data_IF_883163819897
#
_entry.id   IF_883163819897
#
_cell.length_a   1.000
_cell.length_b   1.000
_cell.length_c   1.000
_cell.angle_alpha   90.00
_cell.angle_beta   90.00
_cell.angle_gamma   90.00
#
_symmetry.space_group_name_H-M   'P 1'
#
loop_
_entity.id
_entity.type
_entity.pdbx_description
1 polymer ?
#
# COMPACT_ATOMS: atom_id res chain seq x y z
N UNK A 1 -56.00 -24.78 34.44
CA UNK A 1 -55.17 -24.31 35.61
C UNK A 1 -54.56 -24.68 35.76
N UNK A 2 -52.80 -24.73 35.64
CA UNK A 2 -51.37 -24.81 36.48
C UNK A 2 -50.89 -24.34 35.31
N UNK A 3 -50.30 -23.62 35.55
CA UNK A 3 -48.82 -22.17 35.22
C UNK A 3 -47.57 -23.49 35.13
N UNK A 4 -47.09 -23.67 33.87
CA UNK A 4 -45.56 -24.21 34.07
C UNK A 4 -44.52 -23.09 33.06
N UNK A 5 -43.97 -22.11 33.91
CA UNK A 5 -43.27 -21.46 33.68
C UNK A 5 -42.08 -22.51 33.50
N UNK A 6 -41.37 -22.70 32.67
CA UNK A 6 -39.94 -23.32 32.56
C UNK A 6 -38.93 -23.28 31.61
N UNK A 7 -38.12 -22.13 31.85
CA UNK A 7 -36.83 -21.59 30.72
C UNK A 7 -36.16 -22.19 31.75
N UNK A 8 -35.53 -22.72 30.50
CA UNK A 8 -34.29 -23.32 31.08
C UNK A 8 -33.36 -24.68 29.65
N UNK A 9 -32.95 -24.13 29.18
CA UNK A 9 -31.78 -23.36 29.12
C UNK A 9 -30.44 -24.16 28.63
N UNK A 10 -30.01 -24.17 27.58
CA UNK A 10 -28.62 -24.21 27.31
C UNK A 10 -28.48 -23.06 25.88
N UNK A 11 -27.34 -21.96 26.50
CA UNK A 11 -27.17 -21.01 25.35
C UNK A 11 -26.65 -21.62 24.26
N UNK A 12 -27.62 -21.37 23.24
CA UNK A 12 -27.09 -20.90 21.85
C UNK A 12 -25.61 -19.89 22.06
N UNK A 13 -24.86 -19.98 21.62
CA UNK A 13 -23.99 -18.95 21.49
C UNK A 13 -24.14 -18.37 20.62
N UNK A 14 -24.54 -16.73 21.05
CA UNK A 14 -24.54 -15.98 19.75
C UNK A 14 -23.86 -16.29 18.77
N UNK A 15 -23.89 -15.18 17.72
CA UNK A 15 -23.03 -15.73 16.69
C UNK A 15 -22.23 -14.42 17.24
N UNK A 16 -21.18 -14.90 17.67
CA UNK A 16 -19.50 -13.82 17.84
C UNK A 16 -18.69 -14.40 16.55
N UNK A 17 -17.79 -13.08 15.98
CA UNK A 17 -18.31 -11.67 15.57
C UNK A 17 -17.35 -12.00 14.32
N UNK A 18 -18.16 -11.21 13.46
CA UNK A 18 -17.48 -11.08 12.34
C UNK A 18 -16.82 -10.54 12.07
N UNK A 19 -17.18 -9.34 12.86
CA UNK A 19 -15.52 -8.84 14.26
C UNK A 19 -14.71 -8.87 14.60
N UNK A 20 -14.52 -9.52 16.41
CA UNK A 20 -13.52 -10.46 16.24
C UNK A 20 -12.72 -11.09 15.02
N UNK A 21 -13.43 -10.91 13.94
CA UNK A 21 -12.81 -12.17 12.91
C UNK A 21 -12.00 -11.23 11.66
N UNK A 22 -12.24 -9.31 12.06
CA UNK A 22 -11.35 -8.81 11.34
C UNK A 22 -11.23 -8.00 12.53
N UNK A 23 -11.28 -8.17 13.36
CA UNK A 23 -10.84 -7.05 14.72
C UNK A 23 -9.54 -7.28 15.23
N UNK A 24 -8.67 -6.83 14.78
CA UNK A 24 -9.21 -5.22 14.06
C UNK A 24 -8.26 -5.64 12.61
N UNK A 25 -8.38 -6.38 12.03
CA UNK A 25 -7.99 -6.67 10.13
C UNK A 25 -6.64 -7.07 9.92
N UNK A 26 -5.86 -6.82 11.33
CA UNK A 26 -4.45 -8.24 10.99
C UNK A 26 -3.42 -7.40 10.08
N UNK A 27 -3.64 -6.40 9.46
CA UNK A 27 -2.38 -5.80 9.03
C UNK A 27 -2.77 -4.54 8.79
N UNK A 28 -2.36 -3.54 8.96
CA UNK A 28 -2.39 -1.98 9.25
C UNK A 28 -2.70 -1.36 7.61
N UNK A 29 -4.01 -0.98 7.54
CA UNK A 29 -4.32 -0.67 6.01
C UNK A 29 -3.63 0.34 5.50
N UNK A 30 -3.23 -0.42 4.30
CA UNK A 30 -2.26 0.74 3.09
C UNK A 30 -2.90 1.92 2.98
N UNK A 31 -2.36 2.73 3.23
CA UNK A 31 -2.93 4.33 2.59
C UNK A 31 -2.66 3.92 1.19
N UNK A 32 -3.57 4.01 0.11
CA UNK A 32 -3.33 3.80 -1.00
C UNK A 32 -3.45 5.53 -1.79
N UNK A 33 -2.30 5.82 -2.43
CA UNK A 33 -2.85 7.03 -3.63
C UNK A 33 -2.92 7.24 -4.33
N UNK A 34 -4.29 7.34 -4.84
CA UNK A 34 -4.71 7.40 -6.51
C UNK A 34 -4.34 8.14 -7.48
N UNK A 35 -3.36 9.33 -6.93
CA UNK A 35 -2.93 10.27 -8.06
C UNK A 35 -1.50 9.72 -8.54
N UNK A 36 -1.27 8.66 -7.96
CA UNK A 36 0.49 7.78 -8.30
C UNK A 36 -0.07 6.79 -9.35
N UNK A 37 -1.49 6.32 -9.79
CA UNK A 37 -1.96 5.80 -10.96
C UNK A 37 -1.92 6.80 -12.19
N UNK A 38 -2.27 7.94 -11.89
CA UNK A 38 -2.03 9.06 -12.64
C UNK A 38 -0.26 9.42 -13.13
N UNK A 39 0.52 9.07 -12.39
CA UNK A 39 2.11 9.13 -12.56
C UNK A 39 2.35 7.31 -13.18
N UNK A 40 1.60 6.87 -12.29
CA UNK A 40 2.53 5.37 -12.55
C UNK A 40 1.86 4.93 -14.36
N UNK A 41 0.62 5.49 -14.81
CA UNK A 41 -0.11 4.35 -15.68
C UNK A 41 0.12 2.68 -15.08
N UNK A 42 0.16 2.68 -13.87
CA UNK A 42 0.26 0.86 -13.37
C UNK A 42 -0.83 1.06 -11.28
N UNK A 43 -1.74 0.20 -12.01
CA UNK A 43 -2.20 0.47 -10.14
C UNK A 43 -1.31 -0.58 -9.13
N UNK A 44 -0.44 -1.84 -9.75
CA UNK A 44 0.36 -1.96 -9.05
C UNK A 44 1.70 -1.22 -8.82
N UNK A 45 2.31 -0.35 -9.11
CA UNK A 45 3.47 0.12 -9.40
C UNK A 45 2.94 1.32 -8.35
N UNK A 46 1.44 2.08 -8.56
CA UNK A 46 0.98 2.96 -7.64
C UNK A 46 1.06 2.86 -6.01
N UNK A 47 0.56 1.08 -5.92
CA UNK A 47 0.49 0.58 -4.54
C UNK A 47 1.44 0.28 -3.76
N UNK A 48 2.48 -0.21 -4.46
CA UNK A 48 4.28 -0.26 -4.31
C UNK A 48 4.72 1.12 -3.72
N UNK A 49 4.19 1.98 -4.87
CA UNK A 49 4.92 3.60 -4.47
C UNK A 49 4.12 4.21 -2.84
N UNK A 50 2.89 3.45 -3.03
CA UNK A 50 2.48 4.57 -1.48
C UNK A 50 2.76 3.69 -0.29
N UNK A 51 3.07 2.33 -0.57
CA UNK A 51 3.63 1.76 0.39
C UNK A 51 4.70 2.22 0.77
N UNK A 52 5.79 2.29 -0.09
CA UNK A 52 7.22 3.28 -0.20
C UNK A 52 7.56 4.73 0.15
N UNK A 53 6.59 4.89 -0.01
CA UNK A 53 6.21 6.44 0.69
C UNK A 53 6.09 6.63 1.96
N UNK A 54 5.05 6.01 2.56
CA UNK A 54 4.43 5.82 3.76
C UNK A 54 5.63 5.19 4.91
N UNK A 55 6.19 4.36 4.30
CA UNK A 55 7.37 3.73 4.74
C UNK A 55 8.52 4.40 5.71
N UNK A 56 8.93 5.35 4.39
CA UNK A 56 9.47 6.05 4.17
C UNK A 56 10.00 7.57 5.17
N UNK A 57 8.38 8.03 5.09
CA UNK A 57 7.87 9.14 5.94
C UNK A 57 7.62 8.58 7.76
N UNK A 58 6.97 7.79 7.81
CA UNK A 58 7.08 7.24 9.56
C UNK A 58 8.27 6.88 9.83
N UNK A 59 9.51 7.14 9.43
CA UNK A 59 10.98 6.65 9.91
C UNK A 59 11.18 5.67 10.10
N UNK A 60 10.84 3.95 9.69
CA UNK A 60 11.21 2.95 9.78
C UNK A 60 12.55 3.05 9.21
N UNK A 61 13.50 3.27 9.81
CA UNK A 61 14.71 3.26 9.55
C UNK A 61 15.23 3.39 8.48
N UNK A 62 15.43 4.20 8.14
CA UNK A 62 16.13 4.69 6.53
C UNK A 62 17.42 5.63 6.91
N UNK A 63 18.50 5.18 6.66
CA UNK A 63 20.04 5.89 6.64
C UNK A 63 19.88 7.03 6.05
N UNK A 64 20.93 7.94 6.46
CA UNK A 64 21.37 9.44 6.17
C UNK A 64 21.29 9.07 4.50
N UNK A 65 21.80 8.89 3.74
CA UNK A 65 21.91 8.90 2.39
C UNK A 65 20.27 8.25 1.63
N UNK A 66 19.41 7.92 2.20
CA UNK A 66 17.99 8.09 1.57
C UNK A 66 17.91 6.32 1.59
N UNK A 67 18.46 5.36 1.62
CA UNK A 67 18.22 4.55 1.41
C UNK A 67 17.79 3.39 2.96
N UNK A 68 17.16 2.25 2.61
CA UNK A 68 16.61 1.26 3.49
C UNK A 68 16.26 0.01 2.82
N UNK A 69 16.55 -0.90 3.67
CA UNK A 69 15.79 -2.52 3.06
C UNK A 69 15.14 -3.07 3.37
N UNK A 70 14.29 -3.88 3.08
CA UNK A 70 13.61 -5.02 2.60
C UNK A 70 12.99 -5.89 1.71
N UNK A 71 13.03 -6.94 2.32
CA UNK A 71 12.99 -8.29 1.84
C UNK A 71 11.61 -8.45 1.26
N UNK A 72 11.69 -9.68 0.10
CA UNK A 72 10.95 -10.10 -0.96
C UNK A 72 9.10 -10.32 0.14
N UNK A 73 8.98 -10.92 0.93
CA UNK A 73 8.66 -11.85 1.83
C UNK A 73 7.72 -10.63 3.07
N UNK A 74 8.56 -10.09 3.67
CA UNK A 74 7.68 -8.48 3.95
C UNK A 74 7.46 -7.82 3.62
N UNK A 75 7.78 -7.44 1.87
CA UNK A 75 7.13 -6.71 1.10
C UNK A 75 5.59 -7.16 1.15
N UNK A 76 5.62 -8.81 0.70
CA UNK A 76 4.51 -9.64 0.45
C UNK A 76 3.30 -9.71 1.53
N UNK A 77 3.79 -9.22 2.89
CA UNK A 77 3.70 -9.65 4.06
C UNK A 77 2.56 -8.03 4.03
N UNK A 78 3.52 -7.08 4.34
CA UNK A 78 2.57 -5.61 4.16
C UNK A 78 1.99 -5.31 2.95
N UNK A 79 1.52 -6.21 1.80
CA UNK A 79 0.93 -5.19 0.80
C UNK A 79 0.19 -6.41 -0.11
N UNK A 80 0.25 -7.19 0.05
CA UNK A 80 -0.42 -8.99 0.00
C UNK A 80 0.36 -9.26 -1.75
N UNK A 81 1.27 -8.43 -2.20
CA UNK A 81 1.79 -8.64 -3.26
C UNK A 81 2.44 -9.80 -3.74
N UNK A 82 2.15 -10.21 -4.57
CA UNK A 82 3.23 -11.82 -5.26
C UNK A 82 4.25 -11.30 -5.47
N UNK A 83 5.65 -11.67 -5.50
CA UNK A 83 6.58 -11.58 -5.79
C UNK A 83 6.81 -11.04 -7.52
N UNK A 84 5.60 -11.66 -8.24
CA UNK A 84 5.95 -11.36 -9.86
C UNK A 84 5.63 -9.55 -9.81
N UNK A 85 4.21 -9.62 -9.20
CA UNK A 85 3.71 -7.98 -9.12
C UNK A 85 4.98 -7.37 -8.44
N UNK A 86 5.43 -7.47 -7.61
CA UNK A 86 6.60 -6.60 -6.54
C UNK A 86 7.70 -6.39 -7.89
N UNK A 87 8.00 -7.36 -8.88
CA UNK A 87 9.16 -7.16 -9.60
C UNK A 87 8.47 -6.40 -11.33
N UNK A 88 6.78 -6.44 -11.29
CA UNK A 88 6.37 -5.75 -12.36
C UNK A 88 6.46 -4.23 -11.51
N UNK A 89 5.57 -4.00 -10.70
CA UNK A 89 5.66 -2.54 -10.01
C UNK A 89 7.40 -1.81 -10.23
N UNK A 90 8.18 -2.58 -9.50
CA UNK A 90 9.49 -2.14 -9.21
C UNK A 90 10.04 -1.69 -11.03
N UNK A 91 9.81 -2.88 -11.76
CA UNK A 91 10.28 -2.22 -13.19
C UNK A 91 9.81 -0.83 -13.51
N UNK A 92 8.60 -0.61 -13.86
CA UNK A 92 7.77 0.26 -14.01
C UNK A 92 8.14 1.72 -13.07
N UNK A 93 8.61 1.60 -11.75
CA UNK A 93 9.08 2.49 -11.04
C UNK A 93 10.64 3.23 -11.41
N UNK A 94 11.45 1.99 -11.88
CA UNK A 94 12.70 2.08 -12.09
C UNK A 94 12.63 3.23 -13.44
N UNK A 95 12.06 2.70 -14.78
CA UNK A 95 11.64 2.94 -16.26
C UNK A 95 11.28 4.59 -15.55
N UNK A 96 10.29 4.90 -14.54
CA UNK A 96 9.98 6.17 -14.12
C UNK A 96 10.84 7.46 -13.42
N UNK A 97 12.47 6.51 -13.14
CA UNK A 97 13.17 7.04 -12.47
C UNK A 97 12.82 7.30 -11.04
N UNK A 98 11.55 7.06 -10.79
CA UNK A 98 11.25 7.23 -9.21
C UNK A 98 11.80 6.11 -7.74
N UNK A 99 13.02 5.09 -8.66
CA UNK A 99 13.42 4.41 -7.51
C UNK A 99 14.49 4.14 -7.85
N UNK A 100 15.49 3.62 -7.35
CA UNK A 100 16.67 2.89 -7.07
C UNK A 100 16.90 1.71 -6.73
N UNK A 101 17.88 0.97 -7.27
CA UNK A 101 17.96 -1.07 -6.24
C UNK A 101 18.84 -0.65 -6.25
N UNK A 102 19.51 -1.66 -5.29
CA UNK A 102 21.22 -1.78 -4.91
C UNK A 102 21.30 -3.37 -4.16
N UNK A 103 21.46 -4.40 -4.77
CA UNK A 103 21.74 -5.66 -4.52
C UNK A 103 23.06 -5.39 -3.58
N UNK A 104 23.17 -6.42 -2.33
CA UNK A 104 24.19 -6.66 -1.87
C UNK A 104 24.14 -7.90 -1.44
N UNK A 105 25.13 -8.88 -1.39
CA UNK A 105 25.35 -10.56 -0.90
C UNK A 105 24.55 -10.79 0.49
N UNK A 106 23.96 -11.62 0.62
CA UNK A 106 23.73 -11.97 1.72
C UNK A 106 22.59 -10.87 2.47
N UNK A 107 21.99 -9.95 1.93
CA UNK A 107 21.07 -8.71 2.43
C UNK A 107 20.01 -8.59 1.68
N UNK A 108 19.10 -8.26 2.44
CA UNK A 108 17.79 -7.62 1.22
C UNK A 108 17.95 -6.59 0.82
N UNK A 109 17.10 -6.53 -0.40
CA UNK A 109 17.03 -5.50 -0.83
C UNK A 109 17.36 -3.85 -0.92
N UNK A 110 17.89 -3.02 -0.98
CA UNK A 110 18.20 -1.59 -0.43
C UNK A 110 17.71 -1.25 -1.99
N UNK A 111 16.77 -0.01 -1.56
CA UNK A 111 15.92 0.93 -2.11
C UNK A 111 16.09 2.42 -1.85
N UNK A 112 16.21 3.13 -2.74
CA UNK A 112 15.79 4.57 -2.52
C UNK A 112 14.91 5.28 -3.43
N UNK A 113 13.88 6.59 -2.93
CA UNK A 113 13.06 7.06 -3.29
C UNK A 113 13.78 8.35 -3.79
N UNK A 114 13.24 8.56 -5.01
CA UNK A 114 13.73 10.19 -5.87
C UNK A 114 12.52 10.59 -5.60
N UNK A 115 12.59 11.69 -4.51
CA UNK A 115 11.17 12.76 -4.32
C UNK A 115 11.67 13.73 -5.19
N UNK A 116 12.34 14.48 -5.91
CA UNK A 116 12.23 15.01 -6.38
C UNK A 116 11.43 15.18 -8.08
N UNK A 117 11.85 13.49 -8.57
CA UNK A 117 11.58 12.96 -9.77
C UNK A 117 9.79 12.74 -9.25
N UNK A 118 9.94 12.76 -8.03
CA UNK A 118 8.16 12.26 -8.09
C UNK A 118 7.37 13.75 -7.93
N UNK A 119 7.64 14.75 -7.11
CA UNK A 119 7.07 15.56 -7.26
C UNK A 119 6.85 16.34 -8.59
N UNK A 120 8.00 16.20 -9.84
CA UNK A 120 8.09 17.04 -11.06
C UNK A 120 6.62 16.18 -11.72
N UNK A 121 6.31 15.03 -11.39
CA UNK A 121 5.47 13.67 -12.15
C UNK A 121 4.43 14.18 -11.32
N UNK A 122 4.16 14.33 -10.20
CA UNK A 122 2.38 14.83 -9.68
C UNK A 122 2.73 16.35 -10.21
N UNK A 123 3.13 16.95 -10.64
CA UNK A 123 2.85 18.27 -10.99
C UNK A 123 2.41 17.93 -12.46
N UNK A 124 3.43 17.55 -13.29
CA UNK A 124 2.40 17.21 -14.51
C UNK A 124 1.11 16.71 -14.87
N UNK A 125 1.31 15.36 -13.80
CA UNK A 125 0.17 14.77 -13.74
C UNK A 125 -1.45 16.28 -12.98
N UNK A 126 -0.70 16.69 -12.24
CA UNK A 126 -2.00 17.79 -11.56
C UNK A 126 -2.47 18.63 -12.42
N UNK A 127 -1.91 18.92 -13.83
CA UNK A 127 -1.87 20.31 -14.61
C UNK A 127 -2.49 19.20 -15.88
N UNK A 128 -2.46 17.95 -16.47
CA UNK A 128 -2.89 17.28 -17.21
C UNK A 128 -4.76 17.14 -16.49
N UNK A 129 -5.17 16.96 -15.17
CA UNK A 129 -5.99 16.71 -14.58
C UNK A 129 -7.23 17.89 -14.98
N UNK A 130 -6.32 18.95 -14.57
CA UNK A 130 -6.95 20.17 -14.16
C UNK A 130 -6.93 21.13 -15.98
N UNK A 131 -6.37 20.21 -16.75
CA UNK A 131 -6.99 21.09 -18.16
C UNK A 131 -8.33 19.81 -18.81
N UNK A 132 -8.25 18.61 -18.64
CA UNK A 132 -9.30 17.75 -18.94
C UNK A 132 -10.92 18.05 -18.06
N UNK A 133 -10.75 19.07 -17.05
CA UNK A 133 -11.86 19.36 -16.07
C UNK A 133 -12.97 20.53 -16.85
N UNK A 134 -11.53 21.44 -17.04
CA UNK A 134 -11.58 22.75 -17.71
C UNK A 134 -12.74 22.54 -19.27
N UNK A 135 -12.49 21.33 -19.93
CA UNK A 135 -12.77 21.30 -21.46
C UNK A 135 -14.24 20.61 -21.60
N UNK A 136 -14.65 20.22 -20.36
CA UNK A 136 -16.14 19.76 -20.38
C UNK A 136 -17.15 20.27 -20.11
N UNK A 137 -17.07 21.65 -20.36
CA UNK A 137 -18.43 23.02 -20.39
C UNK A 137 -18.43 23.70 -21.60
N UNK A 138 -18.98 23.21 -22.54
CA UNK A 138 -19.48 23.96 -24.09
C UNK A 138 -20.96 22.54 -24.38
#
# INVERSE_FOLDING_TARGET
MTTQHDAGDAPRLAPIDPTLLLEIHGQSPIVFHRIYVDVTGDILAALWLSYAVYYVTEGITVSRDGWWSRSQPQWAADTGMSRREQERARRCLRRLALIEERRQPNAPMRFRLDFERLYTLLEVAAMGANQARGGTRR
#
